data_IF_794350378163
#
_entry.id   IF_794350378163
#
_cell.length_a   1.000
_cell.length_b   1.000
_cell.length_c   1.000
_cell.angle_alpha   90.00
_cell.angle_beta   90.00
_cell.angle_gamma   90.00
#
_symmetry.space_group_name_H-M   'P 1'
#
loop_
_entity.id
_entity.type
_entity.pdbx_description
1 polymer ?
#
# COMPACT_ATOMS: atom_id res chain seq x y z
N UNK A 1 59.27 -8.59 -58.68
CA UNK A 1 59.63 -9.20 -57.26
C UNK A 1 58.65 -8.21 -56.48
N UNK A 2 57.72 -7.99 -56.45
CA UNK A 2 56.77 -7.10 -55.60
C UNK A 2 56.10 -7.65 -54.68
N UNK A 3 56.84 -7.18 -53.19
CA UNK A 3 56.52 -7.62 -51.53
C UNK A 3 54.70 -7.33 -51.32
N UNK A 4 53.51 -7.78 -51.04
CA UNK A 4 52.76 -7.14 -50.77
C UNK A 4 52.93 -6.47 -48.92
N UNK A 5 52.64 -5.44 -48.92
CA UNK A 5 52.34 -4.38 -47.40
C UNK A 5 51.28 -5.38 -46.49
N UNK A 6 51.56 -5.98 -45.49
CA UNK A 6 50.14 -6.15 -44.66
C UNK A 6 49.76 -4.89 -43.94
N UNK A 7 48.59 -4.40 -44.29
CA UNK A 7 48.22 -3.50 -43.34
C UNK A 7 47.44 -4.48 -41.88
N UNK A 8 47.73 -4.39 -41.19
CA UNK A 8 46.51 -4.70 -39.94
C UNK A 8 45.99 -3.94 -39.12
N UNK A 9 45.14 -4.00 -39.71
CA UNK A 9 43.73 -3.03 -38.90
C UNK A 9 43.69 -3.39 -37.28
N UNK A 10 43.93 -2.84 -36.92
CA UNK A 10 43.60 -3.31 -35.25
C UNK A 10 42.03 -2.39 -34.88
N UNK A 11 41.32 -3.22 -34.83
CA UNK A 11 39.91 -2.73 -34.36
C UNK A 11 39.67 -2.77 -33.07
N UNK A 12 40.07 -1.79 -32.46
CA UNK A 12 40.06 -1.39 -31.25
C UNK A 12 38.55 -1.30 -30.91
N UNK A 13 38.03 -2.57 -30.60
CA UNK A 13 36.32 -2.78 -29.30
C UNK A 13 36.83 -2.27 -28.09
N UNK A 14 35.49 -0.60 -28.31
CA UNK A 14 35.12 0.00 -27.39
C UNK A 14 34.24 -0.95 -26.53
N UNK A 15 34.53 -1.44 -25.28
CA UNK A 15 33.56 -1.98 -24.69
C UNK A 15 33.25 -1.04 -23.57
N UNK A 16 31.91 -0.60 -24.02
CA UNK A 16 31.00 0.36 -23.20
C UNK A 16 31.23 -0.49 -22.28
N UNK A 17 31.74 -0.59 -20.68
CA UNK A 17 30.74 -0.86 -19.32
C UNK A 17 29.64 -0.22 -19.26
N UNK A 18 28.86 -0.53 -19.46
CA UNK A 18 27.28 -0.13 -19.20
C UNK A 18 27.62 -0.69 -17.51
N UNK A 19 27.53 0.50 -16.73
CA UNK A 19 27.82 0.13 -15.18
C UNK A 19 26.05 -0.45 -14.67
N UNK A 20 25.91 -1.18 -13.91
CA UNK A 20 24.25 -1.57 -13.90
C UNK A 20 23.85 -0.47 -13.13
N UNK A 21 22.78 0.31 -12.82
CA UNK A 21 22.42 1.20 -12.38
C UNK A 21 21.97 0.07 -11.12
N UNK A 22 22.64 0.94 -10.18
CA UNK A 22 22.24 -0.26 -8.96
C UNK A 22 20.43 0.40 -8.55
N UNK A 23 19.38 -0.44 -8.96
CA UNK A 23 18.57 -0.74 -7.90
C UNK A 23 18.34 -0.56 -6.77
N UNK A 24 17.54 0.42 -6.01
CA UNK A 24 17.24 0.56 -4.52
C UNK A 24 16.57 -0.15 -4.32
N UNK A 25 17.06 -1.00 -3.47
CA UNK A 25 15.51 -2.20 -2.71
C UNK A 25 15.04 -1.63 -1.21
N UNK A 26 13.79 -1.51 -1.38
CA UNK A 26 13.38 -0.92 -0.38
C UNK A 26 12.05 -2.24 0.74
N UNK A 27 12.85 -2.43 1.54
CA UNK A 27 11.92 -3.34 2.36
C UNK A 27 10.46 -3.10 3.31
N UNK A 28 9.66 -3.55 2.90
CA UNK A 28 8.38 -3.07 3.95
C UNK A 28 7.97 -4.02 4.50
N UNK A 29 7.58 -4.04 6.33
CA UNK A 29 7.57 -5.15 7.09
C UNK A 29 5.58 -4.94 6.92
N UNK A 30 4.71 -6.59 7.23
CA UNK A 30 3.44 -5.85 7.57
C UNK A 30 3.27 -5.32 8.67
N UNK A 31 3.82 -4.83 9.73
CA UNK A 31 3.64 -3.66 10.90
C UNK A 31 3.51 -2.24 10.24
N UNK A 32 4.48 -2.19 9.71
CA UNK A 32 4.64 -0.69 9.45
C UNK A 32 3.85 -0.83 7.74
N UNK A 33 2.83 -1.48 6.86
CA UNK A 33 1.78 -1.20 6.03
C UNK A 33 0.34 -1.37 6.92
N UNK A 34 0.53 -1.94 8.06
CA UNK A 34 -0.62 -1.62 9.01
C UNK A 34 -0.88 -0.47 9.26
N UNK A 35 0.37 0.01 10.20
CA UNK A 35 0.30 1.39 10.62
C UNK A 35 -0.12 2.41 9.56
N UNK A 36 0.47 2.02 8.45
CA UNK A 36 -0.13 2.80 6.92
C UNK A 36 -1.60 3.16 6.69
N UNK A 37 -2.12 1.57 6.63
CA UNK A 37 -3.58 1.53 6.66
C UNK A 37 -4.18 2.45 7.72
N UNK A 38 -4.03 2.14 8.78
CA UNK A 38 -4.45 2.67 9.92
C UNK A 38 -4.84 4.49 10.14
N UNK A 39 -3.33 4.92 9.53
CA UNK A 39 -2.96 5.99 9.80
C UNK A 39 -4.29 6.63 8.71
N UNK A 40 -3.86 6.36 7.34
CA UNK A 40 -4.82 6.61 5.89
C UNK A 40 -6.54 6.35 6.23
N UNK A 41 -6.86 5.31 6.86
CA UNK A 41 -8.15 4.91 6.54
C UNK A 41 -8.87 5.09 7.41
N UNK A 42 -8.27 4.45 8.63
CA UNK A 42 -9.25 4.11 9.98
C UNK A 42 -9.19 5.27 10.96
N UNK A 43 -9.73 6.50 10.22
CA UNK A 43 -9.72 7.86 11.07
C UNK A 43 -10.31 7.70 12.11
N UNK A 44 -11.66 7.45 12.27
CA UNK A 44 -12.67 7.63 12.98
C UNK A 44 -12.11 7.41 14.09
N UNK A 45 -12.83 7.95 15.43
CA UNK A 45 -13.05 7.65 16.80
C UNK A 45 -13.49 6.18 17.25
N UNK A 46 -12.46 5.75 18.29
CA UNK A 46 -13.29 4.18 18.82
C UNK A 46 -13.44 4.29 20.04
N UNK A 47 -13.33 3.22 20.71
CA UNK A 47 -14.00 3.29 21.91
C UNK A 47 -13.05 4.36 22.98
N UNK A 48 -11.65 4.03 22.22
CA UNK A 48 -10.47 4.86 23.11
C UNK A 48 -10.63 6.39 23.18
N UNK A 49 -11.14 6.62 21.75
CA UNK A 49 -11.07 7.95 21.63
C UNK A 49 -10.45 8.24 20.23
N UNK A 50 -9.06 7.20 20.21
CA UNK A 50 -8.59 7.45 19.32
C UNK A 50 -8.93 6.80 17.94
N UNK A 51 -8.11 7.24 16.70
CA UNK A 51 -8.81 6.72 15.32
C UNK A 51 -8.18 5.52 15.04
N UNK A 52 -9.51 4.27 14.79
CA UNK A 52 -9.34 2.94 15.14
C UNK A 52 -10.73 2.52 14.14
N UNK A 53 -11.51 3.20 13.50
CA UNK A 53 -12.70 2.78 12.86
C UNK A 53 -12.85 3.52 11.42
N UNK A 54 -13.29 2.52 10.40
CA UNK A 54 -13.52 3.05 9.19
C UNK A 54 -14.76 2.73 9.34
N UNK A 55 -15.88 3.88 8.80
CA UNK A 55 -17.26 3.76 8.34
C UNK A 55 -18.03 3.33 7.03
N UNK A 56 -18.21 2.06 7.15
CA UNK A 56 -18.54 1.28 5.97
C UNK A 56 -20.48 2.82 5.18
N UNK A 57 -21.06 2.68 7.00
CA UNK A 57 -22.48 2.99 6.60
C UNK A 57 -22.45 4.14 7.62
N UNK A 58 -23.09 4.89 7.74
CA UNK A 58 -23.42 5.98 8.82
C UNK A 58 -22.29 6.08 9.53
N UNK A 59 -22.03 6.92 10.97
CA UNK A 59 -20.72 7.52 11.86
C UNK A 59 -21.32 7.40 13.09
N UNK A 60 -20.30 7.47 13.72
CA UNK A 60 -20.37 7.83 14.89
C UNK A 60 -21.56 7.53 16.08
N UNK A 61 -22.27 9.10 15.28
CA UNK A 61 -23.33 9.10 15.75
C UNK A 61 -24.55 8.63 15.15
N UNK A 62 -24.72 7.63 14.27
CA UNK A 62 -25.64 6.94 13.59
C UNK A 62 -26.59 6.12 14.41
N UNK A 63 -27.67 5.93 14.54
CA UNK A 63 -28.32 4.68 15.15
C UNK A 63 -27.94 3.50 14.33
N UNK A 64 -28.14 3.73 13.13
CA UNK A 64 -27.87 2.34 13.09
C UNK A 64 -26.18 2.26 11.79
N UNK A 65 -25.53 1.95 12.03
CA UNK A 65 -24.32 1.94 11.30
C UNK A 65 -23.52 0.84 10.97
N UNK A 66 -22.40 0.38 9.92
CA UNK A 66 -21.76 -0.42 10.19
C UNK A 66 -20.43 0.34 9.72
N UNK A 67 -19.49 -0.56 10.43
CA UNK A 67 -17.76 0.14 11.36
C UNK A 67 -16.78 -1.27 10.56
N UNK A 68 -15.42 -1.09 10.47
CA UNK A 68 -14.58 -1.74 10.14
C UNK A 68 -13.60 -1.28 11.22
N UNK A 69 -13.22 -2.02 12.00
CA UNK A 69 -12.03 -1.78 12.80
C UNK A 69 -10.90 -3.08 13.15
N UNK A 70 -9.96 -2.88 13.67
CA UNK A 70 -8.86 -4.26 14.10
C UNK A 70 -8.38 -4.50 12.89
N UNK A 71 -7.38 -3.51 11.45
CA UNK A 71 -6.78 -4.39 10.80
C UNK A 71 -5.37 -4.69 11.03
N UNK A 72 -5.42 -6.18 10.13
CA UNK A 72 -4.10 -6.64 10.73
C UNK A 72 -3.51 -6.95 9.31
N UNK A 73 -2.29 -6.63 9.04
CA UNK A 73 -1.53 -6.50 7.45
C UNK A 73 -1.16 -8.13 7.91
N UNK A 74 -1.05 -8.80 6.97
CA UNK A 74 0.13 -9.97 7.16
C UNK A 74 0.37 -10.38 5.25
N UNK A 75 1.55 -11.55 5.04
CA UNK A 75 2.31 -11.79 3.67
C UNK A 75 1.61 -12.97 3.47
N UNK A 76 0.95 -13.46 2.42
CA UNK A 76 0.87 -15.23 2.22
C UNK A 76 0.95 -15.20 0.84
N UNK A 77 1.76 -16.31 0.06
CA UNK A 77 2.27 -16.19 -0.98
C UNK A 77 2.78 -15.07 -1.36
N UNK A 78 2.45 -14.74 -2.48
CA UNK A 78 2.57 -13.06 -3.34
C UNK A 78 2.01 -12.24 -2.97
N UNK A 79 0.65 -12.29 -1.88
CA UNK A 79 -0.23 -11.67 -1.91
C UNK A 79 -0.04 -10.79 -0.22
N UNK A 80 -0.62 -9.25 -0.13
CA UNK A 80 -0.70 -8.50 1.10
C UNK A 80 -1.93 -9.12 1.30
N UNK A 81 -2.02 -9.43 2.68
CA UNK A 81 -3.99 -10.27 3.71
C UNK A 81 -4.17 -9.03 4.42
N UNK A 82 -5.26 -8.57 4.12
CA UNK A 82 -5.85 -7.55 5.24
C UNK A 82 -7.17 -8.32 5.65
N UNK A 83 -6.94 -8.82 6.35
CA UNK A 83 -7.80 -8.85 8.15
C UNK A 83 -8.36 -7.85 8.87
N UNK A 84 -9.81 -7.98 8.98
CA UNK A 84 -10.91 -7.01 9.43
C UNK A 84 -11.64 -7.56 10.09
N UNK A 85 -12.15 -6.86 11.25
CA UNK A 85 -13.30 -6.96 12.24
C UNK A 85 -14.81 -5.70 11.97
N UNK A 86 -15.97 -6.45 11.08
CA UNK A 86 -16.72 -5.64 11.28
C UNK A 86 -17.73 -5.65 11.90
N UNK A 87 -18.22 -4.66 12.45
CA UNK A 87 -19.88 -4.58 13.39
C UNK A 87 -20.46 -3.62 12.47
N UNK A 88 -21.36 -4.30 12.44
CA UNK A 88 -22.77 -3.70 12.12
C UNK A 88 -24.34 -3.93 13.16
N UNK A 89 -24.83 -2.64 13.23
CA UNK A 89 -26.42 -2.46 13.24
C UNK A 89 -26.82 -2.39 12.15
N UNK A 90 -27.74 -3.08 11.11
CA UNK A 90 -28.68 -2.53 10.00
C UNK A 90 -29.95 -3.06 10.34
N UNK A 91 -30.84 -1.59 10.15
CA UNK A 91 -31.83 -1.77 10.05
C UNK A 91 -32.46 -0.37 10.11
N UNK A 92 -33.97 -0.08 10.55
CA UNK A 92 -33.95 1.21 10.74
C UNK A 92 -33.94 2.12 12.02
N UNK A 93 -33.85 3.10 11.56
CA UNK A 93 -33.63 4.29 12.51
C UNK A 93 -35.15 4.65 13.45
N UNK A 94 -35.50 4.36 14.53
CA UNK A 94 -36.64 4.57 15.09
C UNK A 94 -36.15 5.16 16.91
N UNK A 95 -36.60 7.06 16.52
CA UNK A 95 -36.60 7.51 17.79
C UNK A 95 -34.51 7.62 17.87
N UNK A 96 -34.06 7.48 17.68
CA UNK A 96 -32.20 7.58 17.82
C UNK A 96 -32.22 5.56 18.09
N UNK A 97 -32.63 4.98 18.33
CA UNK A 97 -32.28 3.28 18.27
C UNK A 97 -32.54 2.74 16.94
N UNK A 98 -31.58 1.87 16.68
CA UNK A 98 -31.27 1.29 15.58
C UNK A 98 -32.31 -0.28 16.10
N UNK A 99 -33.45 -0.43 14.83
CA UNK A 99 -34.42 -1.57 14.93
C UNK A 99 -33.70 -2.10 14.07
N UNK A 100 -33.31 -3.58 14.37
CA UNK A 100 -33.24 -4.39 13.10
C UNK A 100 -31.69 -5.63 13.76
N UNK A 101 -31.10 -5.54 13.05
CA UNK A 101 -30.07 -6.87 13.08
C UNK A 101 -28.54 -6.36 13.65
N UNK A 102 -28.00 -6.50 14.69
CA UNK A 102 -26.58 -6.60 15.06
C UNK A 102 -25.55 -7.69 14.79
N UNK A 103 -24.63 -7.58 13.85
CA UNK A 103 -23.80 -8.40 13.20
C UNK A 103 -22.44 -8.00 13.62
N UNK A 104 -21.50 -8.96 13.88
CA UNK A 104 -19.92 -8.66 13.90
C UNK A 104 -19.18 -10.12 12.98
N UNK A 105 -18.44 -9.80 12.52
CA UNK A 105 -17.82 -10.99 11.31
C UNK A 105 -16.26 -10.27 11.27
N UNK A 106 -15.72 -11.52 10.89
CA UNK A 106 -14.31 -11.24 10.50
C UNK A 106 -14.24 -11.05 9.05
N UNK A 107 -13.45 -10.57 8.55
CA UNK A 107 -13.21 -10.61 6.98
C UNK A 107 -11.91 -10.46 6.37
N UNK A 108 -11.53 -10.91 5.13
CA UNK A 108 -10.15 -11.57 4.82
C UNK A 108 -10.29 -11.11 3.33
N UNK A 109 -8.90 -10.19 3.21
CA UNK A 109 -9.26 -9.84 1.78
C UNK A 109 -7.92 -9.56 1.36
N UNK A 110 -7.30 -10.21 -0.07
CA UNK A 110 -5.54 -10.09 -0.56
C UNK A 110 -5.81 -9.42 -1.56
N UNK A 111 -4.56 -8.91 -1.99
CA UNK A 111 -4.28 -7.84 -3.17
C UNK A 111 -3.06 -8.37 -3.70
N UNK A 112 -2.59 -8.02 -4.71
CA UNK A 112 -1.48 -8.44 -5.65
C UNK A 112 -0.85 -6.70 -5.34
N UNK A 113 0.13 -6.60 -5.11
CA UNK A 113 0.79 -5.32 -4.98
C UNK A 113 1.19 -4.73 -6.59
N UNK A 114 1.36 -3.78 -6.60
CA UNK A 114 1.75 -3.31 -8.24
C UNK A 114 2.68 -1.92 -7.94
N UNK A 115 3.46 -1.77 -8.86
CA UNK A 115 4.33 -0.26 -9.17
C UNK A 115 3.47 0.23 -10.11
N UNK A 116 3.25 1.73 -9.68
CA UNK A 116 2.13 2.58 -10.84
C UNK A 116 3.10 3.90 -10.77
N UNK A 117 4.47 4.12 -12.13
CA UNK A 117 4.88 5.18 -12.00
C UNK A 117 6.05 5.31 -10.46
N UNK A 118 5.09 6.16 -9.84
CA UNK A 118 5.49 6.97 -8.26
C UNK A 118 4.78 6.31 -7.47
N UNK A 119 4.16 5.27 -7.69
CA UNK A 119 2.61 4.89 -6.80
C UNK A 119 2.60 3.47 -6.38
N UNK A 120 2.37 3.09 -5.20
CA UNK A 120 2.28 1.72 -4.59
C UNK A 120 0.53 1.73 -4.81
N UNK A 121 0.45 0.48 -6.06
CA UNK A 121 -1.03 0.56 -6.08
C UNK A 121 -1.39 -1.11 -5.94
N UNK A 122 -2.35 -1.34 -5.80
CA UNK A 122 -2.82 -2.92 -5.40
C UNK A 122 -4.32 -3.03 -6.23
N UNK A 123 -3.48 -4.37 -7.05
CA UNK A 123 -4.72 -4.85 -7.87
C UNK A 123 -5.27 -6.26 -7.64
N UNK A 124 -6.44 -6.84 -8.25
CA UNK A 124 -6.87 -8.42 -8.27
C UNK A 124 -6.74 -8.55 -6.76
N UNK A 125 -7.94 -7.94 -6.49
CA UNK A 125 -8.65 -7.89 -5.14
C UNK A 125 -9.37 -9.48 -4.94
N UNK A 126 -9.02 -10.05 -3.66
CA UNK A 126 -9.81 -11.22 -3.50
C UNK A 126 -10.34 -11.41 -2.57
N UNK A 127 -11.76 -11.63 -2.47
CA UNK A 127 -12.06 -11.72 -0.43
C UNK A 127 -11.85 -13.26 -0.43
N UNK A 128 -11.37 -13.21 0.33
CA UNK A 128 -11.12 -14.73 1.10
C UNK A 128 -12.17 -14.93 1.78
N UNK A 129 -12.19 -14.77 3.04
CA UNK A 129 -13.96 -14.32 3.92
C UNK A 129 -14.53 -12.87 3.49
N UNK A 130 -15.89 -13.91 3.73
CA UNK A 130 -17.30 -12.78 4.26
C UNK A 130 -17.94 -13.31 5.02
N UNK A 131 -18.67 -12.62 5.31
CA UNK A 131 -20.03 -13.09 6.55
C UNK A 131 -21.06 -13.94 6.00
N UNK A 132 -21.99 -14.74 6.69
CA UNK A 132 -22.92 -15.54 6.36
C UNK A 132 -23.98 -14.38 5.94
N UNK A 133 -24.00 -13.73 6.36
CA UNK A 133 -25.38 -12.28 6.25
C UNK A 133 -25.30 -11.61 4.87
N UNK A 134 -25.85 -11.94 3.94
CA UNK A 134 -26.00 -11.63 2.63
C UNK A 134 -26.52 -9.80 2.39
N UNK A 135 -27.01 -9.08 3.34
CA UNK A 135 -27.34 -8.14 3.17
C UNK A 135 -26.16 -6.81 4.15
N UNK A 136 -25.27 -7.64 4.92
CA UNK A 136 -23.72 -7.35 4.85
C UNK A 136 -22.54 -7.41 3.99
N UNK A 137 -22.85 -8.51 3.29
CA UNK A 137 -22.00 -8.63 2.48
C UNK A 137 -21.89 -7.66 1.39
N UNK A 138 -23.03 -7.28 0.80
CA UNK A 138 -23.46 -6.29 0.00
C UNK A 138 -23.04 -4.87 0.43
N UNK A 139 -22.87 -4.54 1.71
CA UNK A 139 -22.05 -3.18 1.70
C UNK A 139 -20.76 -3.53 1.60
N UNK A 140 -19.98 -5.30 2.39
CA UNK A 140 -18.71 -5.34 2.23
C UNK A 140 -17.81 -5.78 1.13
N UNK A 141 -18.86 -6.17 0.42
CA UNK A 141 -17.98 -6.47 -1.25
C UNK A 141 -17.16 -5.38 -1.56
N UNK A 142 -18.30 -4.10 -2.14
CA UNK A 142 -17.82 -2.95 -2.34
C UNK A 142 -16.52 -2.20 -2.25
N UNK A 143 -16.57 -2.33 -0.44
CA UNK A 143 -15.47 -1.83 -0.04
C UNK A 143 -14.32 -2.87 0.10
N UNK A 144 -13.94 -3.97 0.03
CA UNK A 144 -13.08 -4.92 0.25
C UNK A 144 -12.38 -4.96 -1.43
N UNK A 145 -13.41 -4.66 -2.05
CA UNK A 145 -12.59 -5.02 -3.41
C UNK A 145 -12.41 -3.76 -4.62
N UNK A 146 -12.79 -2.63 -4.32
CA UNK A 146 -12.87 -1.37 -4.96
C UNK A 146 -12.27 -0.23 -4.34
N UNK A 147 -13.13 -0.20 -2.72
CA UNK A 147 -12.73 1.28 -1.85
C UNK A 147 -11.25 0.52 -1.40
N UNK A 148 -11.75 0.13 -0.44
CA UNK A 148 -9.92 -0.44 0.15
C UNK A 148 -8.85 -0.59 -0.59
N UNK A 149 -8.57 -0.94 -1.75
CA UNK A 149 -7.17 -0.91 -2.10
C UNK A 149 -7.33 0.24 -3.24
N UNK A 150 -8.23 1.05 -3.61
CA UNK A 150 -7.98 2.47 -3.92
C UNK A 150 -7.51 3.81 -2.96
N UNK A 151 -7.82 3.48 -1.39
CA UNK A 151 -7.69 4.29 -0.28
C UNK A 151 -6.50 3.43 0.02
N UNK A 152 -5.86 2.71 0.03
CA UNK A 152 -4.62 2.16 0.17
C UNK A 152 -3.52 2.68 -0.82
N UNK A 153 -3.83 3.08 -2.32
CA UNK A 153 -3.07 3.47 -2.96
C UNK A 153 -2.18 4.93 -2.42
N UNK A 154 -0.65 4.35 -2.55
CA UNK A 154 0.08 5.21 -1.86
C UNK A 154 1.20 6.28 -2.75
N UNK A 155 1.27 7.73 -2.83
CA UNK A 155 2.21 7.99 -3.63
C UNK A 155 3.30 7.99 -3.13
N UNK A 156 4.78 6.81 -2.99
CA UNK A 156 5.62 6.23 -3.00
C UNK A 156 6.65 8.00 -2.76
N UNK A 157 6.53 8.64 -3.87
CA UNK A 157 7.44 9.54 -4.00
C UNK A 157 7.46 10.89 -2.93
N UNK A 158 5.96 11.15 -2.47
CA UNK A 158 5.74 12.44 -1.91
C UNK A 158 5.40 11.62 -0.14
N UNK A 159 5.41 10.32 0.10
CA UNK A 159 5.88 9.94 1.56
C UNK A 159 7.84 10.26 1.14
N UNK A 160 8.23 9.84 0.78
CA UNK A 160 9.83 10.10 0.70
C UNK A 160 9.88 11.61 0.58
N UNK A 161 9.75 12.42 -0.01
CA UNK A 161 9.80 13.59 0.31
C UNK A 161 9.21 14.03 1.19
N UNK A 162 8.50 13.62 2.20
CA UNK A 162 7.79 14.20 3.27
C UNK A 162 9.17 13.82 4.22
N UNK A 163 9.20 12.54 4.29
CA UNK A 163 10.45 12.10 5.17
C UNK A 163 11.88 12.56 5.34
N UNK A 164 12.50 13.39 3.78
CA UNK A 164 13.32 14.63 3.55
C UNK A 164 13.28 15.34 4.02
N UNK A 165 11.69 15.92 3.92
CA UNK A 165 12.15 17.53 4.85
C UNK A 165 12.09 17.53 5.94
N UNK A 166 12.82 16.51 6.80
CA UNK A 166 13.55 16.77 8.23
C UNK A 166 14.64 16.04 8.50
N UNK A 167 15.74 15.96 6.93
CA UNK A 167 16.58 15.36 6.97
C UNK A 167 17.46 16.36 7.51
N UNK A 168 17.26 17.98 7.72
CA UNK A 168 18.21 19.25 7.86
C UNK A 168 18.09 18.94 9.58
N UNK A 169 17.27 18.48 9.92
CA UNK A 169 17.43 18.67 11.49
C UNK A 169 18.44 17.28 12.32
N UNK A 170 18.18 16.31 11.67
CA UNK A 170 19.49 15.43 11.24
C UNK A 170 20.50 15.38 11.24
N UNK A 171 21.22 15.58 10.22
CA UNK A 171 22.25 15.42 9.03
C UNK A 171 22.98 16.88 9.06
N UNK A 172 22.10 18.15 8.86
CA UNK A 172 22.35 19.00 8.56
C UNK A 172 22.09 19.63 7.05
N UNK A 173 21.88 18.63 6.30
CA UNK A 173 21.88 18.65 4.87
C UNK A 173 20.35 18.82 4.32
N UNK A 174 20.03 19.67 3.12
CA UNK A 174 18.84 19.61 2.74
C UNK A 174 18.82 18.41 1.53
N UNK A 175 17.71 17.56 1.70
CA UNK A 175 17.77 16.39 1.09
C UNK A 175 16.56 17.08 -0.03
N UNK A 176 17.10 16.83 -1.54
CA UNK A 176 15.91 17.03 -2.71
C UNK A 176 15.18 15.48 -3.34
N UNK A 177 14.84 15.35 -3.28
CA UNK A 177 14.17 14.16 -4.06
C UNK A 177 13.64 14.96 -5.69
N UNK A 178 14.29 14.77 -6.50
CA UNK A 178 14.32 15.15 -8.12
C UNK A 178 13.55 14.21 -8.45
N UNK A 179 13.45 13.27 -8.67
CA UNK A 179 12.76 11.89 -9.26
C UNK A 179 13.01 10.33 -8.12
N UNK A 180 11.72 9.95 -8.09
CA UNK A 180 11.53 8.08 -8.26
C UNK A 180 10.93 7.68 -9.10
N UNK A 181 11.34 5.96 -9.37
CA UNK A 181 10.48 5.21 -10.72
C UNK A 181 10.70 3.91 -9.46
N UNK A 182 9.23 3.53 -9.55
CA UNK A 182 9.08 2.14 -9.26
C UNK A 182 9.24 1.33 -10.00
N UNK A 183 10.09 0.25 -9.86
CA UNK A 183 10.40 -1.18 -10.88
C UNK A 183 9.28 -1.82 -10.72
N UNK A 184 9.46 -2.80 -9.55
CA UNK A 184 9.05 -4.04 -9.39
C UNK A 184 8.35 -3.62 -8.06
N UNK A 185 7.37 -4.40 -7.21
CA UNK A 185 6.67 -4.96 -6.15
C UNK A 185 6.70 -6.32 -6.09
N UNK A 186 7.07 -6.82 -5.36
CA UNK A 186 6.99 -8.86 -4.54
C UNK A 186 6.99 -8.77 -3.29
N UNK A 187 6.06 -9.47 -2.61
CA UNK A 187 5.88 -10.20 -1.94
C UNK A 187 7.50 -11.08 -1.51
N UNK A 188 8.01 -11.01 -0.46
CA UNK A 188 9.24 -11.62 -0.61
C UNK A 188 9.08 -12.34 1.08
N UNK A 189 9.15 -13.34 1.13
CA UNK A 189 8.79 -14.19 2.43
C UNK A 189 7.54 -13.17 3.60
N UNK A 190 8.00 -12.46 4.66
CA UNK A 190 7.31 -11.50 5.32
C UNK A 190 7.77 -9.73 5.25
N UNK A 191 8.38 -9.33 3.82
CA UNK A 191 8.21 -8.22 3.24
C UNK A 191 7.76 -8.04 2.61
N UNK A 192 7.18 -7.01 1.86
CA UNK A 192 7.23 -6.17 1.09
C UNK A 192 8.28 -5.51 0.29
N UNK A 193 8.61 -6.19 -1.14
CA UNK A 193 9.81 -5.82 -1.39
C UNK A 193 9.70 -5.00 -2.53
N UNK A 194 10.49 -3.86 -2.61
CA UNK A 194 9.98 -2.47 -3.54
C UNK A 194 11.56 -2.32 -4.67
N UNK A 195 11.38 -2.65 -5.59
CA UNK A 195 12.72 -1.98 -6.47
C UNK A 195 12.25 -0.66 -7.09
N UNK A 196 13.33 0.45 -6.96
CA UNK A 196 13.00 1.44 -7.27
C UNK A 196 14.51 2.18 -7.85
N UNK A 197 14.66 3.22 -8.51
CA UNK A 197 15.32 4.18 -8.77
C UNK A 197 14.96 6.05 -8.27
N UNK A 198 15.95 6.08 -7.42
CA UNK A 198 15.42 7.13 -6.89
C UNK A 198 16.67 8.04 -6.93
N UNK A 199 17.04 9.60 -7.18
CA UNK A 199 17.82 10.91 -7.78
C UNK A 199 17.38 11.72 -6.49
N UNK A 200 18.31 11.67 -5.43
CA UNK A 200 18.22 13.06 -4.31
C UNK A 200 19.34 13.91 -4.36
N UNK A 201 19.46 15.28 -4.27
CA UNK A 201 20.15 16.01 -4.49
C UNK A 201 20.17 16.13 -3.03
N UNK A 202 22.01 16.63 -2.62
CA UNK A 202 22.29 16.94 -1.45
C UNK A 202 22.77 18.68 -1.70
N UNK A 203 21.99 19.30 -0.94
CA UNK A 203 22.76 20.75 -0.66
C UNK A 203 22.76 21.42 0.80
#
# INVERSE_FOLDING_TARGET
MIRPAVIATSLCALMLVVAPARAVELRITAPALERTLKAQLFKAPGPSGKPERYYLKGSATSACSAYADDPHVLFRDDRIVVHLRTHSKLGTSIRGTCVGISLNTETEVSFIPVAEGESIGFRDAKIEHLSENKELNFLLEPFLSKKLPAEMKMNAAEVLRTLLVHAPDQTGYTLTLTSLKLHSMVVDGQELVVDLDANIKVE
#
